data_IF_621310496036
#
_entry.id   IF_621310496036
#
_cell.length_a   1.000
_cell.length_b   1.000
_cell.length_c   1.000
_cell.angle_alpha   90.00
_cell.angle_beta   90.00
_cell.angle_gamma   90.00
#
_symmetry.space_group_name_H-M   'P 1'
#
loop_
_entity.id
_entity.type
_entity.pdbx_description
1 polymer ?
#
# COMPACT_ATOMS: atom_id res chain seq x y z
N UNK A 1 -18.05 2.60 -2.18
CA UNK A 1 -16.85 3.13 -1.30
C UNK A 1 -16.36 3.97 -2.80
N UNK A 2 -16.56 5.20 -2.44
CA UNK A 2 -15.61 6.31 -3.54
C UNK A 2 -14.12 6.01 -3.70
N UNK A 3 -13.67 4.98 -5.12
CA UNK A 3 -12.24 4.81 -5.12
C UNK A 3 -11.90 6.17 -5.69
N UNK A 4 -10.45 6.43 -4.82
CA UNK A 4 -10.12 7.47 -4.88
C UNK A 4 -9.04 8.17 -6.48
N UNK A 5 -9.76 7.70 -7.00
CA UNK A 5 -9.23 8.08 -8.09
C UNK A 5 -8.31 9.07 -8.96
N UNK A 6 -7.98 9.98 -7.93
CA UNK A 6 -7.21 11.33 -8.60
C UNK A 6 -6.05 10.50 -7.28
N UNK A 7 -4.42 10.44 -8.09
CA UNK A 7 -3.76 10.32 -7.25
C UNK A 7 -3.38 11.55 -6.39
N UNK A 8 -3.60 12.86 -6.70
CA UNK A 8 -3.63 14.16 -5.61
C UNK A 8 -4.37 13.88 -4.30
N UNK A 9 -5.55 12.98 -4.23
CA UNK A 9 -6.84 13.16 -3.00
C UNK A 9 -6.01 12.10 -2.33
N UNK A 10 -5.88 10.80 -3.25
CA UNK A 10 -5.25 9.86 -1.90
C UNK A 10 -3.75 10.31 -1.35
N UNK A 11 -2.67 10.97 -1.66
CA UNK A 11 -1.82 11.82 -1.38
C UNK A 11 -2.26 12.21 -0.16
N UNK A 12 -3.28 13.02 -0.48
CA UNK A 12 -4.22 14.36 0.98
C UNK A 12 -4.72 13.55 1.64
N UNK A 13 -5.51 12.02 1.74
CA UNK A 13 -6.04 11.45 2.49
C UNK A 13 -5.26 10.36 3.59
N UNK A 14 -4.39 10.19 2.69
CA UNK A 14 -2.90 9.65 3.66
C UNK A 14 -1.86 10.11 4.42
N UNK A 15 -1.82 11.57 4.11
CA UNK A 15 -1.22 12.84 4.75
C UNK A 15 -1.96 13.27 6.03
N UNK A 16 -3.50 13.10 5.86
CA UNK A 16 -4.20 13.02 6.97
C UNK A 16 -4.55 11.71 8.38
N UNK A 17 -3.91 10.75 7.86
CA UNK A 17 -4.13 9.62 8.78
C UNK A 17 -3.13 9.81 9.68
N UNK A 18 -4.11 9.74 10.96
CA UNK A 18 -3.49 9.36 12.49
C UNK A 18 -2.05 8.83 12.48
N UNK A 19 -1.11 9.19 12.77
CA UNK A 19 0.48 8.42 12.73
C UNK A 19 0.89 8.22 14.33
N UNK A 20 0.94 7.45 15.20
CA UNK A 20 1.53 6.56 16.21
C UNK A 20 2.71 5.95 16.39
N UNK A 21 3.80 6.16 17.14
CA UNK A 21 4.73 5.11 16.81
C UNK A 21 4.34 3.80 17.63
N UNK A 22 2.90 3.67 17.77
CA UNK A 22 2.44 2.27 17.93
C UNK A 22 0.82 2.32 17.19
N UNK A 23 0.72 1.08 17.48
CA UNK A 23 -0.40 0.32 16.42
C UNK A 23 -1.89 1.18 17.44
N UNK A 24 -2.88 0.79 16.98
CA UNK A 24 -4.08 1.55 17.47
C UNK A 24 -4.20 0.77 18.56
N UNK A 25 -3.85 -0.58 18.84
CA UNK A 25 -4.32 -1.06 19.77
C UNK A 25 -3.00 -0.74 21.49
N UNK A 26 -2.17 -0.30 20.88
CA UNK A 26 -1.09 0.06 21.85
C UNK A 26 -0.27 -0.84 22.26
N UNK A 27 -0.05 -2.15 21.40
CA UNK A 27 0.25 -3.17 22.15
C UNK A 27 1.81 -3.55 21.38
N UNK A 28 1.71 -3.07 20.02
CA UNK A 28 3.03 -3.30 19.10
C UNK A 28 3.92 -2.10 18.45
N UNK A 29 4.48 -1.63 18.11
CA UNK A 29 5.24 -0.96 17.15
C UNK A 29 4.57 -0.77 15.98
N UNK A 30 4.34 0.78 15.74
CA UNK A 30 3.55 0.86 14.18
C UNK A 30 4.94 0.79 13.25
N UNK A 31 5.92 -0.10 13.03
CA UNK A 31 6.09 -0.21 11.99
C UNK A 31 5.75 -1.50 10.91
N UNK A 32 5.97 -1.38 10.01
CA UNK A 32 5.43 -1.99 8.49
C UNK A 32 6.47 -2.39 7.61
N UNK A 33 6.87 -3.62 7.36
CA UNK A 33 7.61 -3.97 6.20
C UNK A 33 6.81 -3.88 4.64
N UNK A 34 7.43 -3.94 3.56
CA UNK A 34 6.46 -4.29 2.24
C UNK A 34 7.28 -5.30 1.38
N UNK A 35 6.97 -5.52 0.36
CA UNK A 35 7.52 -5.90 -0.45
C UNK A 35 6.80 -6.25 -1.61
N UNK A 36 7.44 -6.22 -2.80
CA UNK A 36 6.52 -6.53 -4.35
C UNK A 36 6.94 -7.91 -4.90
N UNK A 37 5.40 -8.49 -4.80
CA UNK A 37 5.54 -10.10 -5.16
C UNK A 37 4.62 -10.12 -6.49
N UNK A 38 5.66 -10.95 -7.59
CA UNK A 38 4.63 -11.75 -8.31
C UNK A 38 3.73 -12.79 -8.24
N UNK A 39 2.82 -12.81 -8.59
CA UNK A 39 2.40 -14.32 -8.72
C UNK A 39 1.69 -14.47 -9.72
N UNK A 40 2.16 -16.00 -9.98
CA UNK A 40 1.63 -16.50 -11.84
C UNK A 40 0.27 -17.59 -12.20
N UNK A 41 -0.12 -16.85 -10.61
CA UNK A 41 -1.78 -17.44 -10.99
C UNK A 41 -2.53 -16.67 -12.00
N UNK A 42 -3.16 -17.37 -12.82
CA UNK A 42 -4.01 -16.93 -13.91
C UNK A 42 -5.44 -16.20 -13.02
N UNK A 43 -5.63 -14.70 -13.09
CA UNK A 43 -4.69 -13.83 -14.39
C UNK A 43 -3.33 -13.39 -13.27
N UNK A 44 -2.51 -13.47 -14.11
CA UNK A 44 -0.69 -13.26 -13.33
C UNK A 44 -1.15 -11.93 -12.85
N UNK A 45 -0.29 -11.70 -11.66
CA UNK A 45 -0.33 -10.22 -11.09
C UNK A 45 0.62 -9.62 -9.95
N UNK A 46 0.81 -8.72 -9.59
CA UNK A 46 1.51 -7.99 -8.86
C UNK A 46 0.61 -7.34 -7.40
N UNK A 47 1.64 -8.17 -6.59
CA UNK A 47 0.72 -7.31 -5.31
C UNK A 47 1.88 -7.01 -4.04
N UNK A 48 1.22 -6.17 -3.70
CA UNK A 48 1.95 -5.48 -1.75
C UNK A 48 1.86 -6.34 -0.81
N UNK A 49 2.81 -6.81 -0.85
CA UNK A 49 2.68 -7.55 0.35
C UNK A 49 3.14 -6.56 1.76
N UNK A 50 2.15 -6.48 2.31
CA UNK A 50 2.37 -5.77 3.85
C UNK A 50 3.03 -6.51 5.19
N UNK A 51 3.27 -6.32 6.02
CA UNK A 51 3.87 -7.35 7.27
C UNK A 51 4.32 -6.29 8.48
N UNK A 52 3.46 -6.68 9.28
CA UNK A 52 3.47 -5.71 10.53
C UNK A 52 4.15 -7.17 11.72
N UNK A 53 5.48 -6.88 11.60
CA UNK A 53 6.13 -7.82 12.91
C UNK A 53 5.94 -8.25 14.04
N UNK A 54 5.38 -7.13 14.87
CA UNK A 54 4.74 -7.04 16.24
C UNK A 54 3.91 -7.98 16.20
N UNK A 55 2.53 -7.99 15.62
CA UNK A 55 1.34 -8.83 15.46
C UNK A 55 1.06 -9.88 14.50
N UNK A 56 2.29 -9.89 14.03
CA UNK A 56 2.19 -10.98 12.55
C UNK A 56 1.00 -10.91 11.38
N UNK A 57 0.31 -9.61 11.78
CA UNK A 57 -0.50 -9.59 10.88
C UNK A 57 -0.57 -8.71 9.34
N UNK A 58 -1.07 -9.78 8.32
CA UNK A 58 -0.31 -9.67 6.98
C UNK A 58 -1.54 -8.83 5.73
N UNK A 59 -1.25 -7.90 5.04
CA UNK A 59 -2.22 -7.26 4.30
C UNK A 59 -1.88 -7.69 2.95
N UNK A 60 -2.63 -7.78 1.93
CA UNK A 60 -2.06 -7.75 0.64
C UNK A 60 -3.01 -7.21 -0.30
N UNK A 61 -2.29 -6.29 -1.28
CA UNK A 61 -3.22 -5.49 -2.41
C UNK A 61 -2.73 -5.83 -3.55
N UNK A 62 -3.62 -6.04 -4.30
CA UNK A 62 -3.44 -6.42 -5.89
C UNK A 62 -3.14 -5.15 -6.64
N UNK A 63 -2.23 -4.93 -7.73
CA UNK A 63 -1.82 -3.95 -8.11
C UNK A 63 -1.90 -4.01 -9.77
N UNK A 64 -2.69 -3.06 -10.12
CA UNK A 64 -2.95 -1.97 -9.80
C UNK A 64 -3.69 -1.85 -8.86
N UNK A 65 -4.07 -1.04 -8.27
CA UNK A 65 -5.15 -1.12 -7.25
C UNK A 65 -6.81 -0.56 -7.45
N UNK A 66 -6.94 -0.58 -8.78
CA UNK A 66 -7.87 0.12 -9.50
C UNK A 66 -8.85 -0.74 -10.38
N UNK A 67 -7.92 -1.93 -10.46
CA UNK A 67 -8.38 -2.81 -11.28
C UNK A 67 -9.34 -3.70 -10.88
N UNK A 68 -10.71 -4.19 -12.18
CA UNK A 68 -11.43 -5.35 -11.87
C UNK A 68 -11.18 -6.63 -11.62
N UNK A 69 -11.49 -7.68 -10.57
CA UNK A 69 -11.03 -8.78 -10.33
C UNK A 69 -11.28 -9.93 -11.62
N UNK A 70 -10.60 -10.05 -12.21
CA UNK A 70 -10.35 -11.57 -13.05
C UNK A 70 -9.87 -10.78 -14.42
N UNK A 71 -8.93 -9.50 -14.35
CA UNK A 71 -7.77 -8.88 -15.41
C UNK A 71 -6.41 -9.18 -15.35
N UNK A 72 -5.39 -9.18 -16.01
CA UNK A 72 -3.96 -9.35 -15.68
C UNK A 72 -3.65 -8.18 -15.19
N UNK A 73 -3.02 -7.72 -14.07
CA UNK A 73 -2.40 -7.14 -13.40
C UNK A 73 -0.81 -6.57 -13.18
N UNK A 74 -0.61 -6.93 -14.62
CA UNK A 74 0.93 -6.73 -15.08
C UNK A 74 1.09 -6.04 -15.67
N UNK A 75 0.96 -4.81 -15.56
CA UNK A 75 1.08 -3.20 -16.32
C UNK A 75 2.78 -3.12 -16.11
N UNK A 76 3.63 -3.41 -15.53
CA UNK A 76 5.25 -3.28 -14.95
C UNK A 76 6.11 -4.78 -15.38
N UNK A 77 7.45 -4.74 -15.77
CA UNK A 77 8.11 -6.20 -15.51
C UNK A 77 8.82 -5.57 -13.69
N UNK A 78 8.48 -7.30 -12.78
CA UNK A 78 8.69 -7.19 -11.91
C UNK A 78 10.56 -6.58 -11.51
N UNK A 79 11.27 -6.62 -12.43
CA UNK A 79 12.68 -6.00 -12.61
C UNK A 79 13.07 -4.70 -12.68
N UNK A 80 12.17 -4.13 -13.35
CA UNK A 80 12.03 -2.81 -13.15
C UNK A 80 11.68 -1.34 -11.99
N UNK A 81 11.93 -1.68 -10.99
CA UNK A 81 12.32 -0.94 -9.74
C UNK A 81 11.31 0.52 -10.44
N UNK A 82 11.73 1.50 -10.89
CA UNK A 82 11.61 2.62 -11.17
C UNK A 82 9.70 2.78 -11.83
N UNK A 83 9.85 1.35 -12.85
CA UNK A 83 8.35 1.29 -13.77
C UNK A 83 7.11 0.83 -12.25
N UNK A 84 7.87 0.22 -11.10
CA UNK A 84 6.95 -0.59 -10.32
C UNK A 84 6.54 1.18 -9.23
N UNK A 85 7.93 1.81 -8.92
CA UNK A 85 7.43 2.44 -7.72
C UNK A 85 6.32 3.76 -7.90
N UNK A 86 5.28 4.26 -8.93
CA UNK A 86 4.10 4.72 -8.76
C UNK A 86 3.04 4.16 -8.45
N UNK A 87 2.89 2.75 -8.70
CA UNK A 87 1.59 2.00 -8.75
C UNK A 87 1.98 1.71 -7.20
N UNK A 88 3.17 1.05 -6.97
CA UNK A 88 3.53 0.53 -5.42
C UNK A 88 3.08 1.96 -4.50
N UNK A 89 3.54 2.73 -4.57
CA UNK A 89 3.27 4.24 -3.78
C UNK A 89 1.48 4.56 -3.79
N UNK A 90 0.92 4.32 -4.96
CA UNK A 90 -0.31 4.61 -5.01
C UNK A 90 -1.08 3.63 -3.62
N UNK A 91 -0.87 1.64 -4.35
CA UNK A 91 -1.35 0.64 -3.46
C UNK A 91 -0.64 0.82 -2.17
N UNK A 92 0.27 1.19 -1.62
CA UNK A 92 0.82 1.52 -0.23
C UNK A 92 -0.12 2.57 0.29
N UNK A 93 -0.36 3.76 -0.34
CA UNK A 93 -1.36 4.93 0.31
C UNK A 93 -2.71 4.15 0.67
N UNK A 94 -3.20 3.45 -0.48
CA UNK A 94 -4.43 2.80 -0.73
C UNK A 94 -4.97 1.98 0.46
N UNK A 95 -3.97 1.03 0.74
CA UNK A 95 -4.04 0.18 2.08
C UNK A 95 -4.37 0.67 2.89
N UNK A 96 -3.67 1.75 3.84
CA UNK A 96 -3.81 2.24 4.81
C UNK A 96 -4.84 3.65 4.68
N UNK A 97 -5.25 3.96 3.61
CA UNK A 97 -6.38 4.56 3.71
C UNK A 97 -7.41 3.88 3.83
N UNK A 98 -7.78 3.08 3.15
CA UNK A 98 -8.55 1.92 3.30
C UNK A 98 -9.25 1.04 4.58
N UNK A 99 -8.12 1.14 5.42
CA UNK A 99 -7.86 0.97 6.35
C UNK A 99 -7.41 -0.89 6.83
N UNK A 100 -6.89 -1.02 5.93
CA UNK A 100 -6.12 -2.50 5.57
C UNK A 100 -7.29 -3.30 5.39
N UNK A 101 -8.52 -3.41 4.73
CA UNK A 101 -9.43 -4.23 4.84
C UNK A 101 -10.19 -4.50 5.85
N UNK A 102 -9.77 -3.91 6.63
CA UNK A 102 -10.34 -4.34 8.25
C UNK A 102 -11.65 -3.73 8.29
N UNK A 103 -12.53 -2.92 7.53
CA UNK A 103 -13.80 -2.85 7.81
C UNK A 103 -14.80 -3.95 6.96
N UNK A 104 -14.31 -4.48 6.03
CA UNK A 104 -14.64 -5.83 5.22
C UNK A 104 -14.62 -7.08 6.59
N UNK A 105 -13.78 -7.18 7.07
CA UNK A 105 -13.64 -8.41 7.94
C UNK A 105 -14.49 -8.13 9.31
N UNK A 106 -14.10 -6.62 10.16
CA UNK A 106 -14.61 -6.77 11.25
C UNK A 106 -16.02 -5.54 11.16
N UNK A 107 -16.17 -5.02 10.22
CA UNK A 107 -17.51 -3.98 10.31
C UNK A 107 -17.36 -2.79 11.36
N UNK A 108 -18.03 -2.14 11.94
CA UNK A 108 -18.37 -1.51 13.01
C UNK A 108 -17.15 -1.57 14.06
N UNK A 109 -16.79 -2.82 14.25
CA UNK A 109 -15.82 -2.92 14.89
C UNK A 109 -14.28 -2.57 15.05
N UNK A 110 -13.94 -2.24 13.19
CA UNK A 110 -12.85 -1.96 12.77
C UNK A 110 -12.19 -1.12 13.21
N UNK A 111 -10.69 -0.98 13.71
CA UNK A 111 -10.19 0.24 13.93
C UNK A 111 -10.04 1.35 12.77
N UNK A 112 -10.53 2.78 13.40
CA UNK A 112 -10.09 3.60 12.09
C UNK A 112 -8.80 3.57 11.12
N UNK A 113 -8.70 4.38 9.86
CA UNK A 113 -7.87 4.26 9.26
C UNK A 113 -6.49 5.19 9.81
N UNK A 114 -4.90 5.03 9.95
CA UNK A 114 -3.71 5.22 10.34
C UNK A 114 -2.90 5.18 9.39
N UNK A 115 -2.03 5.54 9.65
CA UNK A 115 -0.58 5.77 8.75
C UNK A 115 0.74 4.76 9.31
N UNK A 116 1.82 4.74 8.84
CA UNK A 116 2.58 3.46 9.50
C UNK A 116 3.62 4.21 9.86
N UNK A 117 4.28 4.01 11.47
CA UNK A 117 5.20 5.16 11.98
C UNK A 117 6.58 5.10 10.53
N UNK A 118 6.75 3.69 10.78
CA UNK A 118 8.12 3.73 9.78
C UNK A 118 7.52 2.42 8.58
N UNK A 119 7.96 2.82 7.42
CA UNK A 119 7.65 1.40 6.27
C UNK A 119 9.18 0.97 6.00
N UNK A 120 9.41 -0.13 5.75
CA UNK A 120 11.07 -0.77 5.56
C UNK A 120 10.05 -1.87 4.68
N UNK A 121 11.29 -1.82 3.56
CA UNK A 121 11.78 -3.26 2.79
C UNK A 121 13.00 -3.47 2.53
N UNK A 122 13.56 -4.62 2.52
CA UNK A 122 14.63 -4.78 1.58
C UNK A 122 15.19 -4.66 0.39
N UNK A 123 14.53 -4.29 -0.13
CA UNK A 123 15.09 -4.00 -1.94
C UNK A 123 15.57 -1.58 -1.43
N UNK A 124 16.56 -1.80 -1.49
CA UNK A 124 17.26 -0.15 -1.44
C UNK A 124 16.31 0.28 -2.58
N UNK A 125 16.37 -0.54 -3.82
CA UNK A 125 15.72 0.34 -5.07
C UNK A 125 14.56 0.50 -4.91
N UNK A 126 13.59 -0.44 -4.40
CA UNK A 126 12.36 0.26 -4.28
C UNK A 126 11.81 1.18 -3.11
N UNK A 127 12.92 1.08 -2.27
CA UNK A 127 12.64 2.31 -0.81
C UNK A 127 12.85 3.16 -1.62
N UNK A 128 14.34 3.74 -2.52
CA UNK A 128 14.37 4.88 -2.77
C UNK A 128 13.40 5.33 -3.59
N UNK A 129 12.88 4.68 -4.40
CA UNK A 129 11.93 5.31 -5.77
C UNK A 129 10.76 5.56 -4.95
N UNK A 130 10.41 4.59 -4.32
CA UNK A 130 9.07 5.16 -3.40
C UNK A 130 9.10 5.66 -2.97
N UNK A 131 10.08 6.70 -1.91
CA UNK A 131 10.65 7.16 -1.35
C UNK A 131 10.19 8.89 -2.16
N UNK A 132 11.02 9.00 -3.25
CA UNK A 132 10.50 9.73 -4.29
C UNK A 132 9.53 9.95 -4.46
N UNK A 133 8.91 8.80 -5.36
CA UNK A 133 7.17 9.26 -5.54
C UNK A 133 6.22 9.61 -5.11
N UNK A 134 6.19 9.16 -3.36
CA UNK A 134 5.54 9.68 -2.15
C UNK A 134 5.51 11.34 -2.08
N UNK A 135 6.86 11.90 -2.29
CA UNK A 135 7.45 13.45 -2.04
C UNK A 135 7.08 14.24 -3.22
N UNK A 136 6.51 13.58 -4.65
CA UNK A 136 6.00 14.65 -5.48
C UNK A 136 4.45 15.12 -5.37
N UNK A 137 3.94 16.19 -4.99
CA UNK A 137 2.69 15.74 -5.52
C UNK A 137 2.64 16.09 -7.06
N UNK A 138 2.07 15.40 -7.62
CA UNK A 138 1.63 15.57 -9.04
C UNK A 138 2.21 14.93 -10.01
N UNK A 139 2.77 13.42 -9.27
CA UNK A 139 3.24 12.42 -10.29
C UNK A 139 2.90 11.22 -10.90
N UNK A 140 1.12 11.15 -10.71
CA UNK A 140 0.76 10.15 -11.07
C UNK A 140 -0.35 10.39 -12.43
N UNK A 141 0.24 11.35 -13.55
CA UNK A 141 -0.21 11.40 -14.92
C UNK A 141 1.17 11.33 -15.55
N UNK A 142 1.21 10.73 -16.51
CA UNK A 142 1.63 10.14 -17.72
C UNK A 142 1.05 9.16 -18.17
#
# INVERSE_FOLDING_TARGET
MKTLTDGSDLVKAFKGLPRSTRTPSGKVANIWHFDLRYIHLSPPSHVLFLFQPGSSFVHQELIPCDKNPGESGIIFSPENAKAAAPELAKALMHAFVDGLGNKQMMGDRAPPPYAPWKLSTESRDIAKMVGESRRRPGAMHD
#
